data_IF_603690040956
#
_entry.id   IF_603690040956
#
_cell.length_a   1.000
_cell.length_b   1.000
_cell.length_c   1.000
_cell.angle_alpha   90.00
_cell.angle_beta   90.00
_cell.angle_gamma   90.00
#
_symmetry.space_group_name_H-M   'P 1'
#
loop_
_entity.id
_entity.type
_entity.pdbx_description
1 polymer ?
#
# COMPACT_ATOMS: atom_id res chain seq x y z
N UNK A 1 4.37 -8.04 15.07
CA UNK A 1 3.56 -6.79 16.15
C UNK A 1 1.97 -6.97 15.39
N UNK A 2 1.77 -6.33 16.35
CA UNK A 2 -0.13 -6.13 16.36
C UNK A 2 -0.62 -5.12 16.82
N UNK A 3 -1.41 -4.19 16.34
CA UNK A 3 -2.03 -3.33 17.18
C UNK A 3 -2.83 -3.78 17.53
N UNK A 4 -4.13 -3.32 18.90
CA UNK A 4 -4.99 -3.54 19.42
C UNK A 4 -6.17 -3.33 19.33
N UNK A 5 -6.41 -2.18 18.83
CA UNK A 5 -7.53 -1.33 17.88
C UNK A 5 -7.02 0.15 17.67
N UNK A 6 -7.52 0.68 16.54
CA UNK A 6 -7.02 1.95 16.46
C UNK A 6 -8.75 2.82 15.44
N UNK A 7 -8.55 3.90 16.00
CA UNK A 7 -10.03 4.36 15.36
C UNK A 7 -9.55 5.65 14.18
N UNK A 8 -10.23 5.79 13.74
CA UNK A 8 -9.95 6.67 11.88
C UNK A 8 -10.93 7.24 11.68
N UNK A 9 -11.56 8.72 11.26
CA UNK A 9 -12.57 9.06 11.06
C UNK A 9 -12.59 8.81 9.11
N UNK A 10 -13.92 8.30 9.03
CA UNK A 10 -14.19 8.54 7.47
C UNK A 10 -15.40 8.90 7.17
N UNK A 11 -15.57 9.00 5.75
CA UNK A 11 -16.90 9.84 5.26
C UNK A 11 -17.76 8.42 4.16
N UNK A 12 -19.06 8.36 4.59
CA UNK A 12 -20.10 7.55 3.90
C UNK A 12 -20.67 8.45 3.24
N UNK A 13 -20.66 8.19 2.11
CA UNK A 13 -21.59 8.61 0.43
C UNK A 13 -22.38 7.64 -0.18
N UNK A 14 -23.08 7.26 -0.47
CA UNK A 14 -24.07 7.29 -1.39
C UNK A 14 -24.11 6.87 -2.72
N UNK A 15 -23.67 5.75 -2.98
CA UNK A 15 -23.54 5.87 -4.59
C UNK A 15 -24.83 4.86 -5.40
N UNK A 16 -24.70 4.27 -7.12
CA UNK A 16 -25.03 4.24 -7.59
C UNK A 16 -25.67 2.64 -6.97
N UNK A 17 -24.93 2.42 -6.44
CA UNK A 17 -24.51 0.07 -5.85
C UNK A 17 -25.07 0.27 -4.70
N UNK A 18 -24.74 1.12 -3.78
CA UNK A 18 -25.45 1.12 -2.16
C UNK A 18 -24.68 2.42 -1.61
N UNK A 19 -23.61 2.34 -0.68
CA UNK A 19 -23.19 3.10 0.22
C UNK A 19 -21.20 2.91 0.32
N UNK A 20 -20.65 3.73 -0.12
CA UNK A 20 -19.19 3.58 -0.55
C UNK A 20 -18.67 4.74 1.31
N UNK A 21 -17.32 3.92 2.00
CA UNK A 21 -16.68 4.37 2.48
C UNK A 21 -15.50 4.81 2.43
N UNK A 22 -15.04 6.55 2.70
CA UNK A 22 -13.66 6.54 2.18
C UNK A 22 -13.14 7.54 3.43
N UNK A 23 -11.84 6.75 3.18
CA UNK A 23 -10.74 7.36 4.10
C UNK A 23 -9.61 8.59 3.70
N UNK A 24 -10.12 9.80 3.40
CA UNK A 24 -9.21 10.41 2.92
C UNK A 24 -7.95 11.22 3.74
N UNK A 25 -8.42 10.87 5.22
CA UNK A 25 -6.88 11.21 6.15
C UNK A 25 -5.93 10.37 6.06
N UNK A 26 -6.49 8.88 5.56
CA UNK A 26 -5.24 8.14 5.45
C UNK A 26 -4.85 7.93 3.99
N UNK A 27 -5.60 8.12 3.05
CA UNK A 27 -5.28 8.43 1.67
C UNK A 27 -5.55 9.70 1.34
N UNK A 28 -4.43 10.87 1.09
CA UNK A 28 -4.68 12.31 1.09
C UNK A 28 -4.91 12.29 -0.83
N UNK A 29 -4.46 11.55 -1.75
CA UNK A 29 -4.55 12.00 -2.95
C UNK A 29 -5.84 11.11 -3.21
N UNK A 30 -6.39 10.14 -2.71
CA UNK A 30 -7.22 9.14 -3.66
C UNK A 30 -8.43 8.70 -2.77
N UNK A 31 -8.39 8.97 -1.38
CA UNK A 31 -9.18 8.62 -0.41
C UNK A 31 -10.62 9.60 -1.08
N UNK A 32 -10.53 10.86 -1.53
CA UNK A 32 -11.97 11.11 -1.72
C UNK A 32 -12.26 10.65 -3.18
N UNK A 33 -11.58 10.52 -3.94
CA UNK A 33 -11.80 10.03 -4.97
C UNK A 33 -12.35 8.32 -5.11
N UNK A 34 -12.22 7.36 -4.61
CA UNK A 34 -12.25 5.99 -4.44
C UNK A 34 -12.80 5.78 -2.77
N UNK A 35 -13.95 4.86 -2.71
CA UNK A 35 -14.09 4.24 -1.33
C UNK A 35 -13.56 3.15 -1.40
N UNK A 36 -12.90 3.00 -0.14
CA UNK A 36 -12.08 1.66 0.06
C UNK A 36 -13.16 0.42 0.34
N UNK A 37 -13.97 0.69 1.08
CA UNK A 37 -15.06 -0.29 1.11
C UNK A 37 -16.71 -0.29 0.93
N UNK A 38 -17.24 -1.18 0.59
CA UNK A 38 -18.74 -0.88 -0.32
C UNK A 38 -20.03 -1.59 0.63
N UNK A 39 -21.09 -1.27 0.84
CA UNK A 39 -22.31 -2.18 1.24
C UNK A 39 -23.29 -1.31 0.79
N UNK A 40 -24.34 -2.41 0.67
CA UNK A 40 -25.46 -2.44 -0.23
C UNK A 40 -26.36 -1.07 1.21
N UNK A 41 -26.06 -1.61 2.30
CA UNK A 41 -26.58 -0.87 3.46
C UNK A 41 -25.76 -0.05 4.31
N UNK A 42 -25.80 0.57 4.83
CA UNK A 42 -24.78 2.10 5.39
C UNK A 42 -23.98 0.83 6.91
N UNK A 43 -25.00 0.19 7.54
CA UNK A 43 -24.43 -1.19 8.37
C UNK A 43 -23.35 -1.73 7.45
N UNK A 44 -23.84 -2.72 6.79
CA UNK A 44 -22.67 -2.95 5.73
C UNK A 44 -21.22 -2.55 5.41
N UNK A 45 -21.49 -1.34 4.62
CA UNK A 45 -20.64 -0.81 4.50
C UNK A 45 -19.55 -0.03 5.62
N UNK A 46 -20.10 0.01 6.78
CA UNK A 46 -19.86 0.53 7.76
C UNK A 46 -18.59 -1.10 8.61
N UNK A 47 -19.27 -1.66 8.01
CA UNK A 47 -18.30 -3.01 8.78
C UNK A 47 -17.48 -3.59 7.39
N UNK A 48 -17.38 -3.75 6.67
CA UNK A 48 -16.77 -3.35 5.24
C UNK A 48 -15.52 -2.82 5.79
N UNK A 49 -15.75 -1.09 6.23
CA UNK A 49 -14.63 -0.67 6.41
C UNK A 49 -14.23 -0.82 7.26
N UNK A 50 -14.43 -1.59 8.56
CA UNK A 50 -14.02 -1.89 9.88
C UNK A 50 -12.85 -2.98 9.29
N UNK A 51 -12.91 -3.67 8.58
CA UNK A 51 -12.81 -4.83 7.94
C UNK A 51 -11.21 -4.80 7.43
N UNK A 52 -11.61 -3.52 6.52
CA UNK A 52 -10.40 -3.04 5.44
C UNK A 52 -9.36 -2.12 5.58
N UNK A 53 -9.96 -1.90 7.01
CA UNK A 53 -9.17 -0.65 7.74
C UNK A 53 -8.52 -2.00 9.04
N UNK A 54 -8.56 -2.82 9.34
CA UNK A 54 -7.82 -3.46 9.91
C UNK A 54 -6.92 -3.89 9.42
N UNK A 55 -7.10 -4.45 7.98
CA UNK A 55 -6.05 -5.08 6.96
C UNK A 55 -4.98 -4.18 6.77
N UNK A 56 -5.46 -2.95 6.50
CA UNK A 56 -4.37 -1.65 6.31
C UNK A 56 -3.58 -1.83 7.06
N UNK A 57 -4.06 -1.47 8.53
CA UNK A 57 -3.18 -1.09 9.76
C UNK A 57 -2.52 -2.14 9.83
N UNK A 58 -2.67 -3.46 9.76
CA UNK A 58 -1.97 -5.27 10.12
C UNK A 58 -0.83 -5.04 9.00
N UNK A 59 -0.89 -4.41 8.21
CA UNK A 59 -0.39 -4.51 6.72
C UNK A 59 0.85 -3.20 7.05
N UNK A 60 0.66 -1.98 7.50
CA UNK A 60 1.32 -0.74 7.77
C UNK A 60 2.10 -1.64 9.22
N UNK A 61 2.07 -2.26 10.09
CA UNK A 61 2.55 -2.74 11.78
C UNK A 61 3.62 -3.72 11.04
N UNK A 62 2.84 -4.69 10.16
CA UNK A 62 3.63 -6.00 9.84
C UNK A 62 4.93 -5.51 8.46
N UNK A 63 4.86 -4.30 8.10
CA UNK A 63 6.13 -3.60 7.35
C UNK A 63 6.86 -2.74 8.12
N UNK A 64 6.58 -2.99 9.39
CA UNK A 64 7.67 -2.21 10.18
C UNK A 64 7.39 -0.80 9.66
N UNK A 65 6.13 0.13 9.72
CA UNK A 65 6.22 1.25 9.62
C UNK A 65 4.78 2.14 10.83
N UNK A 66 5.07 2.84 11.00
CA UNK A 66 4.12 3.89 11.88
C UNK A 66 2.67 3.71 11.43
N UNK A 67 1.63 3.37 12.30
CA UNK A 67 0.38 3.86 11.73
C UNK A 67 0.13 5.21 11.65
N UNK A 68 -0.55 5.71 10.06
CA UNK A 68 -0.59 6.76 9.86
C UNK A 68 -1.40 7.54 11.03
N UNK A 69 -1.16 8.68 10.65
CA UNK A 69 -1.74 10.05 11.89
C UNK A 69 -3.24 10.08 11.60
N UNK A 70 -3.99 10.45 12.61
CA UNK A 70 -5.10 10.76 12.85
C UNK A 70 -5.24 12.37 12.04
N UNK A 71 -4.67 12.20 10.64
CA UNK A 71 -4.65 14.13 10.27
C UNK A 71 -6.14 14.67 10.14
N UNK A 72 -6.25 15.59 10.42
CA UNK A 72 -7.76 16.61 10.16
C UNK A 72 -8.29 16.54 9.08
N UNK A 73 -9.65 16.30 9.36
CA UNK A 73 -10.58 16.56 8.25
C UNK A 73 -10.70 17.84 7.76
N UNK A 74 -10.09 18.74 6.57
CA UNK A 74 -10.36 20.11 5.75
C UNK A 74 -11.84 19.55 5.77
N UNK A 75 -12.63 20.78 6.55
CA UNK A 75 -13.74 20.89 6.58
C UNK A 75 -14.78 21.56 4.85
N UNK A 76 -13.56 21.95 4.51
CA UNK A 76 -13.98 22.69 3.35
C UNK A 76 -14.29 21.11 2.18
N UNK A 77 -13.91 20.20 2.46
CA UNK A 77 -14.29 18.84 1.45
C UNK A 77 -15.48 18.01 1.89
N UNK A 78 -15.98 18.41 3.24
CA UNK A 78 -17.30 17.96 3.40
C UNK A 78 -18.54 18.42 2.84
N UNK A 79 -19.07 17.49 2.06
CA UNK A 79 -20.43 18.02 1.26
C UNK A 79 -21.67 17.53 2.68
N UNK A 80 -22.74 18.25 1.97
CA UNK A 80 -23.98 18.05 3.10
C UNK A 80 -24.15 16.11 2.48
N UNK A 81 -23.61 15.54 1.38
CA UNK A 81 -24.39 14.13 1.00
C UNK A 81 -23.46 13.15 1.81
N UNK A 82 -22.27 13.80 2.59
CA UNK A 82 -21.53 13.06 3.55
C UNK A 82 -22.06 13.08 4.98
N UNK A 83 -21.52 11.70 5.09
CA UNK A 83 -21.60 11.70 6.56
C UNK A 83 -20.31 11.08 7.08
N UNK A 84 -20.04 12.04 8.25
CA UNK A 84 -18.97 11.83 8.98
C UNK A 84 -19.34 10.24 9.60
N UNK A 85 -18.04 9.80 9.95
CA UNK A 85 -18.30 8.27 10.73
C UNK A 85 -16.78 8.03 11.28
N UNK A 86 -16.85 7.64 12.63
CA UNK A 86 -15.49 6.95 13.00
C UNK A 86 -15.42 5.36 13.16
N UNK A 87 -14.50 5.20 12.20
CA UNK A 87 -14.37 3.42 11.99
C UNK A 87 -13.24 3.11 12.93
N UNK A 88 -13.76 2.06 13.96
CA UNK A 88 -13.27 1.50 14.79
C UNK A 88 -12.33 0.16 14.34
N UNK A 89 -11.24 0.03 14.40
CA UNK A 89 -10.56 -1.30 13.63
C UNK A 89 -9.89 -1.71 14.98
N UNK A 90 -10.19 -3.50 15.07
CA UNK A 90 -9.68 -4.07 16.18
C UNK A 90 -8.82 -5.29 15.78
N UNK A 91 -8.05 -5.61 15.91
CA UNK A 91 -7.55 -6.40 15.16
C UNK A 91 -7.37 -8.20 15.10
N UNK A 92 -7.44 -8.22 16.88
CA UNK A 92 -8.17 -9.42 17.12
C UNK A 92 -9.70 -10.27 16.74
N UNK A 93 -10.44 -9.40 15.67
CA UNK A 93 -12.11 -9.56 15.40
C UNK A 93 -11.70 -10.07 13.93
N UNK A 94 -10.32 -10.40 13.06
CA UNK A 94 -10.12 -10.29 12.06
C UNK A 94 -8.44 -10.92 12.01
N UNK A 95 -7.88 -11.11 13.22
CA UNK A 95 -6.83 -11.61 13.28
C UNK A 95 -6.61 -13.05 12.15
N UNK A 96 -7.03 -14.15 12.18
CA UNK A 96 -6.73 -15.43 11.50
C UNK A 96 -6.63 -14.78 9.87
N UNK A 97 -7.77 -13.45 9.38
CA UNK A 97 -7.73 -14.07 8.12
C UNK A 97 -6.73 -12.93 8.07
N UNK A 98 -6.22 -11.82 8.67
CA UNK A 98 -5.20 -10.65 8.46
C UNK A 98 -3.68 -11.38 8.23
N UNK A 99 -3.42 -12.62 9.29
CA UNK A 99 -2.49 -13.52 8.93
C UNK A 99 -2.01 -14.18 7.59
N UNK A 100 -3.64 -14.70 7.27
CA UNK A 100 -3.32 -15.72 6.30
C UNK A 100 -3.58 -14.67 4.87
N UNK A 101 -3.84 -13.36 4.81
CA UNK A 101 -3.62 -12.31 3.47
C UNK A 101 -1.97 -11.59 3.29
N UNK A 102 -1.30 -11.73 4.90
CA UNK A 102 0.19 -10.71 5.24
C UNK A 102 0.99 -11.32 3.98
N UNK A 103 1.26 -12.94 3.94
CA UNK A 103 2.01 -13.46 3.67
C UNK A 103 1.42 -13.04 1.56
N UNK A 104 2.75 -13.03 1.14
CA UNK A 104 2.42 -12.87 -0.75
C UNK A 104 1.78 -11.80 -0.80
N UNK A 105 1.62 -10.65 -0.16
CA UNK A 105 1.27 -9.33 -0.45
C UNK A 105 1.78 -9.20 -1.01
N UNK A 106 1.51 -8.46 -2.29
CA UNK A 106 2.88 -7.71 -3.08
C UNK A 106 2.55 -6.31 -3.60
N UNK A 107 3.04 -5.16 -4.35
CA UNK A 107 2.91 -4.07 -4.92
C UNK A 107 3.92 -3.65 -5.96
N UNK A 108 3.82 -2.94 -6.90
CA UNK A 108 4.05 -2.54 -8.36
C UNK A 108 5.19 -1.06 -7.54
N UNK A 109 6.71 -0.98 -7.68
CA UNK A 109 7.28 -0.06 -7.71
C UNK A 109 7.75 0.30 -8.99
N UNK A 110 7.26 1.49 -9.25
CA UNK A 110 7.43 2.61 -10.62
C UNK A 110 8.76 3.33 -10.14
N UNK A 111 9.82 3.16 -10.76
CA UNK A 111 10.94 4.06 -10.86
C UNK A 111 10.81 6.01 -10.42
N UNK A 112 11.33 6.45 -9.32
CA UNK A 112 10.75 7.70 -8.99
C UNK A 112 9.01 8.04 -8.76
N UNK A 113 8.46 6.48 -8.31
CA UNK A 113 7.32 6.58 -8.46
C UNK A 113 6.29 7.07 -9.45
N UNK A 114 6.58 7.34 -10.96
CA UNK A 114 6.63 7.65 -12.38
C UNK A 114 5.28 6.68 -12.48
N UNK A 115 4.71 6.56 -12.78
CA UNK A 115 3.18 5.39 -13.19
C UNK A 115 3.66 5.16 -14.36
N UNK A 116 4.26 6.49 -15.00
CA UNK A 116 4.76 6.36 -16.77
C UNK A 116 6.00 5.45 -17.08
N UNK A 117 7.18 5.31 -15.99
CA UNK A 117 8.44 4.90 -15.88
C UNK A 117 8.32 3.73 -17.15
N UNK A 118 9.70 3.30 -17.79
CA UNK A 118 9.52 2.53 -17.85
C UNK A 118 10.22 1.27 -17.10
N UNK A 119 11.16 1.63 -16.22
CA UNK A 119 11.23 0.88 -14.83
C UNK A 119 10.46 0.40 -14.24
N UNK A 120 10.10 -0.67 -13.59
CA UNK A 120 9.60 -1.49 -12.79
C UNK A 120 9.83 -2.58 -12.06
N UNK A 121 9.33 -2.33 -11.11
CA UNK A 121 9.83 -3.86 -9.65
C UNK A 121 8.67 -4.06 -9.34
N UNK A 122 8.73 -5.37 -9.00
CA UNK A 122 8.05 -5.95 -7.97
C UNK A 122 7.87 -6.75 -6.49
N UNK A 123 7.41 -5.33 -5.56
CA UNK A 123 7.74 -6.59 -4.13
C UNK A 123 6.96 -7.49 -3.94
N UNK A 124 7.61 -8.79 -3.23
CA UNK A 124 6.61 -9.48 -2.63
C UNK A 124 7.01 -10.07 -1.39
N UNK A 125 6.11 -10.17 0.03
CA UNK A 125 6.29 -10.35 1.10
C UNK A 125 6.41 -11.83 1.52
N UNK A 126 7.42 -12.39 1.82
CA UNK A 126 8.16 -13.16 2.30
C UNK A 126 7.81 -13.87 3.16
N UNK A 127 7.90 -15.22 3.59
CA UNK A 127 7.37 -15.64 5.07
C UNK A 127 8.61 -15.33 6.21
N UNK A 128 9.83 -15.01 5.71
CA UNK A 128 10.47 -14.26 6.86
C UNK A 128 10.33 -13.12 6.90
N UNK A 129 9.04 -12.13 6.82
CA UNK A 129 8.15 -11.00 6.61
C UNK A 129 9.21 -9.89 5.72
N UNK A 130 9.88 -10.72 5.03
CA UNK A 130 10.95 -9.44 4.15
C UNK A 130 9.97 -9.22 2.58
N UNK A 131 10.26 -7.39 2.32
CA UNK A 131 10.15 -7.71 0.96
C UNK A 131 11.27 -7.82 -0.42
N UNK A 132 10.97 -8.73 -0.81
CA UNK A 132 11.60 -9.46 -1.98
C UNK A 132 11.60 -8.92 -3.47
N UNK A 133 11.92 -7.81 -3.39
CA UNK A 133 11.83 -6.74 -4.43
C UNK A 133 12.47 -7.46 -6.14
N UNK A 134 12.03 -7.49 -7.10
CA UNK A 134 12.41 -8.25 -8.21
C UNK A 134 11.68 -7.48 -9.17
N UNK A 135 12.79 -7.63 -10.45
CA UNK A 135 12.39 -6.43 -11.82
C UNK A 135 11.40 -7.03 -12.17
N UNK A 136 9.88 -6.32 -13.04
CA UNK A 136 8.91 -6.37 -13.23
C UNK A 136 9.12 -6.09 -14.63
N UNK A 137 9.81 -5.47 -15.40
CA UNK A 137 10.15 -5.06 -17.08
C UNK A 137 11.46 -5.46 -17.51
N UNK A 138 11.37 -5.58 -18.83
CA UNK A 138 12.74 -5.34 -19.77
C UNK A 138 13.82 -4.38 -19.56
N UNK A 139 14.85 -5.27 -19.65
CA UNK A 139 15.77 -4.17 -19.23
C UNK A 139 16.89 -3.90 -20.24
N UNK A 140 16.89 -2.78 -21.38
CA UNK A 140 18.08 -3.09 -22.60
C UNK A 140 19.36 -3.08 -21.78
N UNK A 141 19.69 -3.92 -21.14
CA UNK A 141 21.08 -4.19 -20.32
C UNK A 141 21.08 -5.97 -20.75
N UNK A 142 22.43 -6.30 -21.56
CA UNK A 142 22.96 -7.68 -21.44
C UNK A 142 23.19 -7.87 -19.71
N UNK A 143 22.24 -9.28 -19.61
CA UNK A 143 22.45 -9.97 -17.95
C UNK A 143 23.41 -10.09 -17.42
N UNK A 144 24.89 -10.38 -18.01
CA UNK A 144 26.07 -10.43 -17.84
C UNK A 144 26.45 -8.51 -16.72
N UNK A 145 26.02 -7.68 -17.77
CA UNK A 145 26.05 -6.53 -17.24
C UNK A 145 25.24 -6.12 -15.87
N UNK A 146 23.80 -6.57 -15.59
CA UNK A 146 23.16 -6.57 -14.84
C UNK A 146 23.99 -7.28 -13.32
N UNK A 147 24.47 -8.62 -13.46
CA UNK A 147 24.89 -9.54 -12.59
C UNK A 147 26.08 -9.07 -12.47
N UNK A 148 26.88 -8.01 -12.69
CA UNK A 148 27.87 -7.12 -12.20
C UNK A 148 27.29 -5.91 -11.35
N UNK A 149 26.03 -5.48 -11.78
CA UNK A 149 25.98 -4.42 -10.66
C UNK A 149 24.80 -4.82 -9.71
N UNK A 150 24.37 -5.80 -9.46
CA UNK A 150 22.94 -6.84 -9.12
C UNK A 150 23.63 -8.75 -9.16
N UNK A 151 24.60 -8.85 -8.34
CA UNK A 151 24.43 -10.12 -8.26
C UNK A 151 23.27 -11.08 -8.23
N UNK A 152 22.60 -10.87 -7.73
CA UNK A 152 21.40 -11.52 -7.04
C UNK A 152 19.70 -11.40 -7.84
N UNK A 153 20.47 -10.21 -9.61
CA UNK A 153 19.53 -10.18 -10.62
C UNK A 153 19.06 -11.51 -10.99
N UNK A 154 16.96 -11.78 -11.15
CA UNK A 154 16.38 -10.14 -10.92
C UNK A 154 16.00 -9.94 -9.63
N UNK A 155 16.41 -10.75 -8.78
CA UNK A 155 16.24 -10.71 -7.30
C UNK A 155 17.08 -8.92 -7.09
N UNK A 156 16.63 -7.71 -6.85
CA UNK A 156 17.10 -6.58 -7.00
C UNK A 156 17.94 -6.59 -5.05
N UNK A 157 16.82 -6.87 -4.40
CA UNK A 157 17.13 -6.51 -2.81
C UNK A 157 16.01 -6.98 -2.23
N UNK A 158 16.71 -7.53 -0.84
CA UNK A 158 15.73 -8.04 0.68
C UNK A 158 15.28 -6.16 1.29
N UNK A 159 14.16 -5.36 1.46
CA UNK A 159 14.07 -5.22 2.56
C UNK A 159 12.89 -4.90 3.53
N UNK A 160 13.06 -4.31 4.81
CA UNK A 160 12.09 -4.66 5.34
C UNK A 160 11.18 -3.22 5.37
N UNK A 161 10.96 -2.62 4.80
CA UNK A 161 10.24 -1.45 4.62
C UNK A 161 9.59 -1.06 3.68
N UNK A 162 8.92 -0.48 2.95
CA UNK A 162 8.44 -0.35 1.81
C UNK A 162 9.70 1.30 0.87
N UNK A 163 9.69 2.51 2.06
CA UNK A 163 10.57 3.53 2.05
C UNK A 163 12.44 2.65 1.64
N UNK A 164 12.68 1.51 2.14
CA UNK A 164 13.85 0.96 1.92
C UNK A 164 14.01 0.13 0.79
N UNK A 165 12.85 -0.76 0.22
CA UNK A 165 12.43 -1.29 -0.82
C UNK A 165 12.89 -0.29 -1.99
N UNK A 166 11.83 0.57 -2.22
CA UNK A 166 11.70 1.91 -3.32
C UNK A 166 13.27 2.47 -3.30
N UNK A 167 14.05 3.13 -2.50
CA UNK A 167 15.15 3.48 -2.56
C UNK A 167 16.31 2.74 -3.24
N UNK A 168 16.12 1.87 -2.48
CA UNK A 168 16.92 0.28 -3.04
C UNK A 168 17.06 0.33 -4.55
N UNK A 169 15.54 0.43 -5.03
CA UNK A 169 15.17 -0.49 -6.63
C UNK A 169 15.81 0.87 -7.64
N UNK A 170 15.65 2.12 -6.80
CA UNK A 170 16.19 3.87 -7.63
C UNK A 170 17.50 3.83 -7.76
N UNK A 171 18.04 3.50 -6.61
CA UNK A 171 19.60 2.89 -6.72
C UNK A 171 20.28 2.00 -7.81
N UNK A 172 19.57 1.13 -7.82
CA UNK A 172 19.18 0.13 -8.99
C UNK A 172 19.42 1.08 -10.35
N UNK A 173 18.12 1.01 -10.77
CA UNK A 173 18.14 2.02 -11.86
C UNK A 173 18.90 2.78 -12.06
N UNK A 174 19.57 3.38 -11.35
CA UNK A 174 20.33 3.95 -11.52
C UNK A 174 21.57 4.13 -12.05
N UNK A 175 21.88 2.83 -11.59
CA UNK A 175 23.46 2.27 -12.30
C UNK A 175 22.56 1.12 -13.27
N UNK A 176 21.76 1.42 -13.96
CA UNK A 176 21.40 0.66 -15.29
C UNK A 176 21.24 1.71 -16.42
N UNK A 177 20.66 2.99 -15.47
CA UNK A 177 20.90 4.33 -16.75
C UNK A 177 22.16 4.32 -17.09
N UNK A 178 23.07 4.46 -16.06
CA UNK A 178 24.08 5.00 -16.49
C UNK A 178 24.92 3.75 -17.31
N UNK A 179 24.70 2.25 -16.98
CA UNK A 179 25.31 1.46 -18.44
C UNK A 179 24.92 1.33 -19.63
N UNK A 180 23.39 2.07 -19.89
CA UNK A 180 22.70 2.37 -21.29
C UNK A 180 23.56 3.27 -21.71
N UNK A 181 23.55 4.35 -20.86
CA UNK A 181 24.02 5.92 -21.81
C UNK A 181 25.86 5.79 -21.73
N UNK A 182 26.68 4.59 -21.89
CA UNK A 182 27.96 4.08 -21.98
C UNK A 182 28.30 3.95 -23.15
#
# INVERSE_FOLDING_TARGET
MAFQSAIYPAFIKKNKEGYGVHFPTLYPETGWKHYKSLGKTKKEATQNAKKDLAYYLAGTVYDHEELPSNAPIPANLVTQEMELVWITAVYSDYAKEIEEHLIGRHWHIDYNRDMNSDYKAVAYKNEQGAWEVRIDCYLPVEEQKLLQICPSYPLICLATRRAEAEEKFDRFVLKVIKIVNK
#
